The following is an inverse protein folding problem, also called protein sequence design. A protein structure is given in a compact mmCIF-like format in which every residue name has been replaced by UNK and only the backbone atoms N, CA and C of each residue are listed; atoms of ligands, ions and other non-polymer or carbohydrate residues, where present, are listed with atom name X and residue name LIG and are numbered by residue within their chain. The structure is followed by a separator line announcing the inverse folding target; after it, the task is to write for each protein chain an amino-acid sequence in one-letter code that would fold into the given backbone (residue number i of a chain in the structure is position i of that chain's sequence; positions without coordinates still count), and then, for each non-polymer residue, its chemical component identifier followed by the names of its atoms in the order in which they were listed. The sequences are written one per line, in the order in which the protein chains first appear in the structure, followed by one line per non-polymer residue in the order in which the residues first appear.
data_IF_319953602689
#
_entry.id   IF_319953602689
#
_cell.length_a   1.000
_cell.length_b   1.000
_cell.length_c   1.000
_cell.angle_alpha   90.00
_cell.angle_beta   90.00
_cell.angle_gamma   90.00
#
_symmetry.space_group_name_H-M   'P 1'
#
loop_
_entity.id
_entity.type
_entity.pdbx_description
1 polymer ?
#
# COMPACT_ATOMS: atom_id res chain seq x y z
N UNK A 1 4.87 -34.28 -10.69
CA UNK A 1 5.20 -34.23 -12.05
C UNK A 1 5.02 -32.90 -12.25
N UNK A 2 5.81 -31.44 -12.57
CA UNK A 2 5.00 -30.60 -13.43
C UNK A 2 4.74 -30.86 -14.82
N UNK A 3 4.04 -30.23 -15.34
CA UNK A 3 3.46 -30.49 -16.59
C UNK A 3 4.70 -30.20 -18.09
N UNK A 4 5.57 -28.97 -17.90
CA UNK A 4 7.04 -29.14 -18.44
C UNK A 4 7.60 -30.34 -18.97
N UNK A 5 8.03 -30.92 -17.61
CA UNK A 5 8.55 -32.52 -17.81
C UNK A 5 7.68 -33.64 -18.51
N UNK A 6 6.11 -33.32 -18.17
CA UNK A 6 5.42 -34.49 -18.41
C UNK A 6 5.01 -33.92 -20.49
N UNK A 7 5.42 -33.19 -20.53
CA UNK A 7 5.69 -32.56 -22.09
C UNK A 7 7.16 -33.20 -22.97
N UNK A 8 7.98 -33.61 -21.89
CA UNK A 8 8.94 -33.60 -22.75
C UNK A 8 9.04 -35.35 -22.57
N UNK A 9 8.42 -35.73 -21.24
CA UNK A 9 8.46 -37.28 -21.53
C UNK A 9 7.84 -37.67 -22.86
N UNK A 10 6.26 -37.20 -23.29
CA UNK A 10 5.72 -37.66 -23.90
C UNK A 10 6.25 -37.26 -25.75
N UNK A 11 7.43 -36.13 -25.81
CA UNK A 11 8.17 -35.79 -26.99
C UNK A 11 8.58 -37.12 -26.86
N UNK A 12 9.91 -37.36 -26.07
CA UNK A 12 10.64 -38.95 -26.28
C UNK A 12 9.63 -40.11 -26.42
N UNK A 13 8.71 -40.22 -26.26
CA UNK A 13 7.99 -41.13 -26.62
C UNK A 13 6.99 -41.02 -28.18
N UNK A 14 7.54 -39.79 -28.63
CA UNK A 14 6.65 -39.49 -29.86
C UNK A 14 6.90 -40.95 -30.86
N UNK A 15 8.55 -40.87 -31.32
CA UNK A 15 8.70 -42.24 -32.44
C UNK A 15 7.79 -43.23 -32.16
N UNK A 16 7.81 -44.00 -30.70
CA UNK A 16 7.26 -44.93 -30.52
C UNK A 16 6.06 -44.71 -31.05
N UNK A 17 5.03 -43.34 -30.47
CA UNK A 17 3.78 -43.51 -30.93
C UNK A 17 3.26 -43.77 -32.24
N UNK A 18 4.38 -43.35 -33.06
CA UNK A 18 3.90 -43.16 -34.78
C UNK A 18 4.21 -44.58 -35.44
N UNK A 19 5.39 -45.14 -34.99
CA UNK A 19 5.35 -46.00 -35.27
C UNK A 19 4.36 -47.63 -35.07
N UNK A 20 3.39 -47.20 -33.76
CA UNK A 20 1.96 -47.65 -33.65
C UNK A 20 0.86 -47.45 -34.19
N UNK A 21 1.13 -46.65 -35.60
CA UNK A 21 -0.04 -46.00 -36.00
C UNK A 21 -0.44 -46.86 -37.34
N UNK A 22 -2.00 -47.62 -36.65
CA UNK A 22 -2.79 -48.67 -37.03
C UNK A 22 -3.16 -49.62 -36.13
N UNK A 23 -1.67 -50.18 -35.26
CA UNK A 23 -2.25 -51.05 -34.68
C UNK A 23 -2.42 -50.59 -33.35
N UNK A 24 -3.90 -50.89 -32.71
CA UNK A 24 -4.74 -50.18 -31.92
C UNK A 24 -4.58 -50.84 -30.76
N UNK A 25 -4.75 -52.35 -30.89
CA UNK A 25 -3.77 -53.04 -29.22
C UNK A 25 -2.47 -52.16 -28.59
N UNK A 26 -1.43 -51.96 -29.39
CA UNK A 26 -0.11 -51.48 -28.98
C UNK A 26 -0.18 -50.44 -28.86
N UNK A 27 -1.00 -48.70 -29.56
CA UNK A 27 -1.00 -48.06 -28.86
C UNK A 27 -2.03 -47.46 -28.28
N UNK A 28 -3.16 -48.82 -27.60
CA UNK A 28 -3.76 -49.09 -26.28
C UNK A 28 -2.84 -49.28 -25.32
N UNK A 29 -1.69 -49.78 -25.44
CA UNK A 29 -0.83 -50.51 -24.14
C UNK A 29 0.28 -49.18 -23.85
N UNK A 30 0.75 -48.47 -25.21
CA UNK A 30 1.51 -47.52 -25.09
C UNK A 30 0.50 -46.22 -23.85
N UNK A 31 -0.40 -45.94 -24.69
CA UNK A 31 -1.38 -44.76 -24.08
C UNK A 31 -1.62 -45.74 -22.41
N UNK A 32 -1.86 -46.53 -21.99
CA UNK A 32 -1.79 -46.92 -20.95
C UNK A 32 -0.23 -46.81 -19.94
N UNK A 33 0.70 -47.36 -20.50
CA UNK A 33 1.73 -47.45 -19.80
C UNK A 33 2.27 -45.67 -19.03
N UNK A 34 2.61 -44.73 -20.55
CA UNK A 34 2.08 -43.36 -20.17
C UNK A 34 1.65 -42.44 -19.08
N UNK A 35 0.09 -43.26 -19.55
CA UNK A 35 -1.05 -42.65 -18.19
C UNK A 35 -0.03 -42.98 -16.78
N UNK A 36 -0.19 -44.37 -16.49
CA UNK A 36 0.63 -44.06 -15.25
C UNK A 36 1.39 -43.60 -14.98
N UNK A 37 2.88 -43.62 -15.72
CA UNK A 37 4.12 -42.63 -15.65
C UNK A 37 3.37 -41.37 -15.18
N UNK A 38 2.75 -41.21 -16.03
CA UNK A 38 2.58 -39.12 -15.99
C UNK A 38 1.49 -39.07 -15.23
N UNK A 39 1.17 -40.04 -14.58
CA UNK A 39 -0.36 -39.93 -13.88
C UNK A 39 -1.07 -38.55 -14.64
N UNK A 40 -1.76 -38.98 -15.96
CA UNK A 40 -2.23 -38.72 -16.65
C UNK A 40 -3.62 -39.42 -17.31
N UNK A 41 -5.32 -38.68 -17.67
CA UNK A 41 -5.63 -39.23 -17.62
C UNK A 41 -5.58 -40.59 -18.84
N UNK A 42 -6.11 -41.22 -19.45
CA UNK A 42 -5.71 -42.19 -20.50
C UNK A 42 -6.25 -41.56 -21.86
N UNK A 43 -7.35 -41.33 -21.81
CA UNK A 43 -7.55 -40.35 -22.94
C UNK A 43 -6.80 -38.85 -22.97
N UNK A 44 -6.32 -38.38 -22.27
CA UNK A 44 -5.60 -37.46 -22.57
C UNK A 44 -4.51 -37.82 -23.43
N UNK A 45 -3.56 -38.88 -23.23
CA UNK A 45 -2.08 -39.66 -24.06
C UNK A 45 -2.46 -39.21 -25.91
N UNK A 46 -3.70 -40.00 -26.17
CA UNK A 46 -3.93 -39.51 -28.08
C UNK A 46 -3.53 -37.99 -28.03
N UNK A 47 -4.87 -37.08 -27.05
CA UNK A 47 -4.83 -35.50 -27.52
C UNK A 47 -3.44 -35.34 -27.58
N UNK A 48 -2.47 -35.11 -26.54
CA UNK A 48 -1.31 -34.44 -25.74
C UNK A 48 -0.64 -34.88 -27.38
N UNK A 49 -0.01 -36.25 -27.45
CA UNK A 49 0.19 -37.11 -29.07
C UNK A 49 0.09 -36.28 -30.19
N UNK A 50 -1.31 -36.26 -30.31
CA UNK A 50 -1.65 -35.16 -31.53
C UNK A 50 -1.31 -34.19 -31.47
N UNK A 51 -1.34 -33.16 -30.36
CA UNK A 51 -0.92 -31.73 -30.68
C UNK A 51 0.50 -31.47 -30.78
N UNK A 52 1.48 -32.84 -30.13
CA UNK A 52 2.91 -32.55 -30.17
C UNK A 52 3.44 -32.78 -32.41
N UNK A 53 2.06 -33.32 -33.04
CA UNK A 53 2.29 -33.66 -34.37
C UNK A 53 1.65 -32.46 -35.07
N UNK A 54 1.06 -31.65 -34.86
CA UNK A 54 0.54 -30.98 -35.37
C UNK A 54 0.94 -29.18 -35.32
N UNK A 55 2.03 -29.03 -34.30
CA UNK A 55 3.20 -28.25 -33.69
C UNK A 55 4.25 -27.84 -34.48
N UNK A 56 4.31 -27.27 -35.49
CA UNK A 56 5.63 -26.60 -35.73
C UNK A 56 5.90 -25.45 -34.84
N UNK A 57 7.62 -25.35 -34.47
CA UNK A 57 7.68 -24.55 -33.65
C UNK A 57 7.49 -22.76 -34.16
N UNK A 58 7.16 -22.45 -35.28
CA UNK A 58 6.91 -21.28 -35.67
C UNK A 58 5.24 -21.01 -35.64
N UNK A 59 4.35 -21.71 -35.53
CA UNK A 59 3.26 -21.12 -35.30
C UNK A 59 2.79 -21.06 -33.98
N UNK A 60 2.64 -20.14 -33.10
CA UNK A 60 2.16 -19.48 -32.04
C UNK A 60 1.49 -18.77 -32.40
N UNK A 61 0.24 -18.90 -33.26
CA UNK A 61 -1.22 -18.08 -33.09
C UNK A 61 -0.65 -17.75 -31.45
N UNK A 62 -0.92 -16.45 -31.65
CA UNK A 62 -1.39 -15.42 -30.61
C UNK A 62 -2.92 -15.58 -30.14
N UNK A 63 -3.44 -16.16 -29.85
CA UNK A 63 -4.94 -16.58 -29.46
C UNK A 63 -5.13 -15.79 -28.21
N UNK A 64 -6.33 -14.66 -28.49
CA UNK A 64 -7.01 -13.87 -27.97
C UNK A 64 -7.30 -12.82 -28.86
N UNK A 65 -7.93 -11.31 -27.69
CA UNK A 65 -8.56 -10.61 -28.06
C UNK A 65 -7.26 -9.67 -28.54
N UNK A 66 -6.71 -8.55 -29.77
CA UNK A 66 -5.76 -7.89 -29.57
C UNK A 66 -5.37 -7.29 -28.30
N UNK A 67 -4.68 -6.60 -27.77
CA UNK A 67 -4.46 -5.41 -26.58
C UNK A 67 -4.79 -4.09 -27.55
N UNK A 68 -5.61 -3.88 -26.66
CA UNK A 68 -6.28 -2.36 -27.55
C UNK A 68 -5.00 -1.47 -26.75
N UNK A 69 -4.32 -1.45 -25.37
CA UNK A 69 -3.32 -0.76 -25.26
C UNK A 69 -1.88 -0.92 -25.09
N UNK A 70 -0.98 -0.29 -26.26
CA UNK A 70 0.25 -0.42 -26.58
C UNK A 70 1.22 -0.16 -25.47
N UNK A 71 2.17 -0.19 -25.67
CA UNK A 71 3.96 -0.08 -24.22
C UNK A 71 3.62 1.31 -24.51
N UNK A 72 3.17 2.51 -24.96
CA UNK A 72 3.27 3.71 -24.70
C UNK A 72 2.30 3.68 -23.27
N UNK A 73 0.77 3.20 -23.78
CA UNK A 73 -0.13 3.53 -22.63
C UNK A 73 0.45 3.26 -21.31
N UNK A 74 0.73 1.62 -21.83
CA UNK A 74 1.72 0.85 -20.36
C UNK A 74 2.84 2.06 -19.23
N UNK A 75 3.70 2.60 -20.64
CA UNK A 75 4.81 3.22 -20.09
C UNK A 75 4.30 4.50 -19.23
N UNK A 76 3.50 5.74 -19.83
CA UNK A 76 2.26 6.61 -19.52
C UNK A 76 1.38 5.91 -18.15
N UNK A 77 0.94 4.75 -18.05
CA UNK A 77 0.64 4.90 -16.85
C UNK A 77 1.31 4.62 -15.38
N UNK A 78 2.42 4.20 -15.82
CA UNK A 78 3.20 3.84 -14.92
C UNK A 78 4.02 4.98 -14.37
N UNK A 79 4.56 5.95 -15.56
CA UNK A 79 5.00 7.28 -15.33
C UNK A 79 4.09 8.04 -14.01
N UNK A 80 3.05 7.89 -13.97
CA UNK A 80 1.30 8.58 -13.41
C UNK A 80 1.69 7.67 -11.97
N UNK A 81 1.71 6.45 -11.91
CA UNK A 81 1.02 5.31 -11.00
C UNK A 81 2.91 5.72 -10.11
N UNK A 82 3.95 5.60 -10.56
CA UNK A 82 5.36 6.10 -9.99
C UNK A 82 5.11 7.32 -8.90
N UNK A 83 4.80 8.16 -9.63
CA UNK A 83 4.68 9.60 -9.21
C UNK A 83 3.60 9.68 -7.97
N UNK A 84 2.17 8.90 -8.17
CA UNK A 84 1.40 8.80 -7.64
C UNK A 84 1.43 8.05 -5.98
N UNK A 85 3.18 7.24 -6.22
CA UNK A 85 3.27 6.65 -5.14
C UNK A 85 2.82 5.63 -4.98
N UNK A 86 2.86 4.66 -6.43
CA UNK A 86 2.38 2.74 -6.66
C UNK A 86 0.73 2.84 -6.02
N UNK A 87 -0.37 3.46 -6.27
CA UNK A 87 -1.28 3.06 -5.40
C UNK A 87 -2.56 1.57 -6.19
N UNK A 88 -3.59 1.29 -5.51
CA UNK A 88 -3.82 1.10 -5.98
C UNK A 88 -4.52 1.81 -7.41
N UNK A 89 -5.44 -0.07 -8.42
CA UNK A 89 -6.12 0.76 -9.62
C UNK A 89 -7.11 1.97 -9.35
N UNK A 90 -8.07 1.15 -8.32
CA UNK A 90 -9.08 1.75 -7.80
C UNK A 90 -8.63 3.49 -7.29
N UNK A 91 -7.51 3.57 -6.52
CA UNK A 91 -7.06 5.09 -6.45
C UNK A 91 -6.90 5.72 -7.20
N UNK A 92 -6.82 5.13 -7.99
CA UNK A 92 -6.36 5.92 -9.83
C UNK A 92 -7.40 6.47 -10.95
N UNK A 93 -8.39 6.98 -10.03
CA UNK A 93 -9.57 7.84 -11.09
C UNK A 93 -9.47 8.46 -11.98
N UNK A 94 -9.84 8.39 -13.19
CA UNK A 94 -9.78 9.66 -14.51
C UNK A 94 -8.94 10.91 -14.15
N UNK A 95 -9.96 11.84 -13.04
CA UNK A 95 -9.41 12.90 -12.99
C UNK A 95 -8.17 13.15 -12.12
N UNK A 96 -8.03 12.19 -11.26
CA UNK A 96 -6.84 12.36 -10.73
C UNK A 96 -5.42 12.04 -11.35
N UNK A 97 -5.64 11.10 -12.60
CA UNK A 97 -4.75 10.96 -13.56
C UNK A 97 -4.59 12.18 -14.57
N UNK A 98 -6.15 12.98 -15.00
CA UNK A 98 -5.52 14.20 -15.65
C UNK A 98 -4.85 15.23 -15.05
N UNK A 99 -4.92 15.30 -13.36
CA UNK A 99 -4.05 16.31 -12.70
C UNK A 99 -2.43 15.77 -12.64
N UNK A 100 -2.43 15.05 -12.64
CA UNK A 100 -1.31 14.26 -12.64
C UNK A 100 -0.39 14.95 -14.15
N UNK A 101 -1.10 14.47 -15.31
CA UNK A 101 -0.53 14.37 -16.32
C UNK A 101 -0.16 16.25 -17.07
N UNK A 102 -1.34 16.52 -16.55
CA UNK A 102 -1.15 18.39 -16.09
C UNK A 102 -0.17 18.87 -16.35
N UNK A 103 0.50 18.40 -14.72
CA UNK A 103 1.62 18.98 -14.16
C UNK A 103 2.80 18.34 -14.87
N UNK A 104 2.79 17.24 -15.28
CA UNK A 104 3.59 16.87 -16.62
C UNK A 104 3.93 17.45 -17.34
N UNK A 105 3.08 18.55 -18.35
CA UNK A 105 3.21 19.07 -19.26
C UNK A 105 3.58 19.82 -19.00
N UNK A 106 3.29 20.96 -17.78
CA UNK A 106 3.54 22.17 -17.35
C UNK A 106 5.23 22.31 -17.25
N UNK A 107 5.49 21.21 -16.41
CA UNK A 107 6.78 20.80 -16.28
C UNK A 107 7.88 20.54 -17.60
N UNK A 108 6.63 20.14 -18.88
CA UNK A 108 7.65 19.59 -20.09
C UNK A 108 8.34 18.34 -19.99
N UNK A 109 7.58 17.56 -19.11
CA UNK A 109 8.17 15.92 -18.43
C UNK A 109 7.27 14.78 -19.36
N UNK A 110 6.38 15.24 -19.75
CA UNK A 110 5.36 14.57 -21.01
C UNK A 110 5.62 14.28 -22.02
N UNK A 111 6.13 13.23 -22.66
CA UNK A 111 6.55 12.84 -23.70
C UNK A 111 5.77 12.37 -24.36
N UNK A 112 4.30 11.83 -24.27
CA UNK A 112 3.63 10.96 -24.81
C UNK A 112 2.43 11.38 -25.70
N UNK A 113 1.76 10.85 -26.78
CA UNK A 113 0.98 11.67 -27.65
C UNK A 113 0.10 11.90 -27.44
N UNK A 114 -1.16 12.70 -28.01
CA UNK A 114 -2.04 13.00 -27.46
C UNK A 114 -3.32 11.66 -27.40
N UNK A 115 -2.91 10.69 -28.57
CA UNK A 115 -3.69 9.72 -28.52
C UNK A 115 -3.15 8.70 -27.37
N UNK A 116 -1.91 8.47 -26.93
CA UNK A 116 -1.14 7.60 -25.83
C UNK A 116 -1.96 8.34 -24.38
N UNK A 117 -2.36 9.50 -24.14
CA UNK A 117 -2.59 10.34 -23.37
C UNK A 117 -4.28 9.83 -22.89
N UNK A 118 -5.42 9.84 -24.18
CA UNK A 118 -6.72 9.81 -23.83
C UNK A 118 -6.44 8.41 -24.11
N UNK A 119 -6.11 7.73 -24.44
CA UNK A 119 -5.69 5.83 -24.10
C UNK A 119 -5.58 5.78 -22.27
N UNK A 120 -4.62 6.67 -22.26
CA UNK A 120 -4.56 6.23 -20.54
C UNK A 120 -5.77 6.71 -19.69
N UNK A 121 -6.11 8.31 -19.95
CA UNK A 121 -7.52 9.08 -19.30
C UNK A 121 -8.80 7.46 -19.91
N UNK A 122 -8.82 7.25 -20.86
CA UNK A 122 -9.62 6.22 -21.26
C UNK A 122 -9.85 4.91 -20.56
N UNK A 123 -8.57 4.70 -20.11
CA UNK A 123 -8.51 3.04 -19.60
C UNK A 123 -9.47 2.82 -18.22
N UNK A 124 -10.00 1.51 -18.41
CA UNK A 124 -11.06 1.04 -17.95
C UNK A 124 -10.40 0.49 -15.91
N UNK A 125 -10.55 0.75 -15.01
CA UNK A 125 -9.92 0.46 -13.63
C UNK A 125 -9.45 -1.31 -14.10
N UNK A 126 -10.55 -2.30 -14.30
CA UNK A 126 -10.02 -3.50 -14.80
C UNK A 126 -8.55 -3.51 -15.53
N UNK A 127 -8.55 -2.87 -16.61
CA UNK A 127 -6.94 -3.12 -17.18
C UNK A 127 -5.77 -2.27 -16.17
N UNK A 128 -6.38 -1.04 -15.79
CA UNK A 128 -5.55 -0.60 -14.87
C UNK A 128 -4.75 -1.80 -13.80
N UNK A 129 -6.06 -2.46 -13.29
CA UNK A 129 -5.77 -3.25 -12.28
C UNK A 129 -5.13 -4.68 -13.28
N UNK A 130 -4.96 -4.96 -14.14
CA UNK A 130 -4.13 -6.06 -14.74
C UNK A 130 -2.74 -5.67 -14.67
N UNK A 131 -2.61 -4.30 -15.86
CA UNK A 131 -1.10 -3.98 -15.51
C UNK A 131 -0.41 -3.70 -14.65
N UNK A 132 -1.09 -2.76 -13.61
CA UNK A 132 -0.66 -2.72 -12.53
C UNK A 132 0.02 -3.87 -11.60
N UNK A 133 -0.58 -4.65 -11.79
CA UNK A 133 -0.69 -6.19 -10.88
C UNK A 133 0.82 -6.67 -11.66
N UNK A 134 0.79 -6.91 -13.23
CA UNK A 134 2.23 -6.89 -13.55
C UNK A 134 3.55 -6.11 -13.62
N UNK A 135 3.04 -5.35 -12.92
CA UNK A 135 4.27 -3.93 -12.59
C UNK A 135 4.94 -4.37 -11.31
N UNK A 136 4.35 -4.60 -10.57
CA UNK A 136 3.99 -5.16 -9.25
C UNK A 136 5.10 -6.49 -8.81
N UNK A 137 4.53 -7.56 -9.66
CA UNK A 137 5.30 -8.22 -9.28
C UNK A 137 6.83 -8.55 -9.96
N UNK A 138 7.03 -7.59 -11.06
CA UNK A 138 8.63 -6.93 -10.90
C UNK A 138 9.31 -6.35 -9.87
N UNK A 139 8.49 -6.37 -8.80
CA UNK A 139 9.32 -4.95 -8.12
C UNK A 139 9.82 -5.71 -6.65
N UNK A 140 9.03 -6.49 -5.72
CA UNK A 140 9.56 -7.99 -4.73
C UNK A 140 9.50 -7.37 -3.67
N UNK A 141 8.34 -7.35 -2.37
CA UNK A 141 7.96 -6.44 -0.87
C UNK A 141 8.25 -7.62 0.60
N UNK A 142 8.87 -7.18 1.31
CA UNK A 142 8.66 -8.00 2.19
C UNK A 142 8.48 -7.61 3.60
N UNK A 143 7.74 -8.11 4.65
CA UNK A 143 7.05 -8.05 5.68
C UNK A 143 7.52 -8.36 7.41
N UNK A 144 6.97 -7.17 8.23
CA UNK A 144 7.69 -7.51 9.62
C UNK A 144 6.92 -7.97 10.76
N UNK A 145 7.01 -8.28 12.11
CA UNK A 145 6.28 -8.42 13.04
C UNK A 145 6.70 -7.86 14.65
N UNK A 146 5.53 -7.61 15.26
CA UNK A 146 5.93 -6.50 16.87
C UNK A 146 5.29 -7.32 17.61
N UNK A 147 4.81 -6.65 19.44
CA UNK A 147 4.38 -7.37 20.91
C UNK A 147 3.94 -5.96 21.42
N UNK A 148 3.18 -6.45 22.79
CA UNK A 148 2.93 -5.22 23.66
C UNK A 148 2.33 -5.56 25.09
N UNK A 149 2.81 -5.05 25.73
CA UNK A 149 2.61 -5.14 27.61
C UNK A 149 1.52 -4.67 28.20
N UNK A 150 1.07 -4.48 29.38
CA UNK A 150 -0.15 -3.48 29.94
C UNK A 150 -0.35 -2.72 30.80
N UNK A 151 -0.75 -1.88 31.49
CA UNK A 151 -0.37 -0.83 31.99
C UNK A 151 -1.90 -0.46 33.17
N UNK A 152 -2.37 0.14 34.41
CA UNK A 152 -3.35 0.63 35.04
C UNK A 152 -4.24 1.37 34.36
N UNK A 153 -3.54 2.76 33.70
CA UNK A 153 -4.83 3.49 33.28
C UNK A 153 -5.49 2.91 32.12
N UNK A 154 -5.16 1.62 31.39
CA UNK A 154 -6.36 1.48 30.75
C UNK A 154 -8.03 0.92 31.42
N UNK A 155 -7.47 0.59 32.68
CA UNK A 155 -9.04 0.58 33.33
C UNK A 155 -9.66 1.46 33.24
N UNK A 156 -9.22 2.90 32.98
CA UNK A 156 -9.93 4.53 33.28
C UNK A 156 -10.04 4.85 31.63
N UNK A 157 -9.68 4.17 30.88
CA UNK A 157 -9.95 5.09 29.03
C UNK A 157 -11.50 3.75 28.46
N UNK A 158 -11.99 4.43 27.87
CA UNK A 158 -13.07 4.12 27.61
C UNK A 158 -12.86 3.49 26.14
N UNK A 159 -13.40 2.15 26.61
CA UNK A 159 -13.04 1.27 25.40
C UNK A 159 -14.19 1.63 24.04
N UNK A 160 -13.64 1.65 22.34
CA UNK A 160 -14.18 2.51 21.50
C UNK A 160 -14.76 1.21 20.59
N UNK A 161 -15.15 0.59 20.08
CA UNK A 161 -15.85 -0.60 19.45
C UNK A 161 -15.89 -0.09 17.89
N UNK A 162 -15.28 -1.33 17.01
CA UNK A 162 -15.29 -1.05 16.15
C UNK A 162 -16.29 -0.45 15.09
N UNK A 163 -17.71 -1.53 15.31
CA UNK A 163 -19.05 -0.31 14.70
C UNK A 163 -19.90 0.55 14.99
N UNK A 164 -18.76 1.85 16.17
CA UNK A 164 -19.10 2.87 16.42
C UNK A 164 -18.17 3.89 15.38
N UNK A 165 -17.60 3.39 14.80
CA UNK A 165 -16.85 4.40 13.73
C UNK A 165 -17.74 4.45 12.67
N UNK A 166 -18.77 5.02 12.69
CA UNK A 166 -19.97 5.37 11.72
C UNK A 166 -19.98 6.84 11.98
N UNK A 167 -20.35 7.29 10.52
CA UNK A 167 -20.88 8.63 10.60
C UNK A 167 -20.46 9.79 11.07
N UNK A 168 -18.63 9.83 12.05
CA UNK A 168 -18.23 10.63 12.96
C UNK A 168 -17.95 11.64 12.32
N UNK A 169 -17.90 13.06 12.88
CA UNK A 169 -17.43 14.34 12.25
C UNK A 169 -15.94 14.41 12.30
N UNK A 170 -15.50 15.12 11.67
CA UNK A 170 -13.80 15.29 11.65
C UNK A 170 -13.51 15.59 13.12
N UNK A 171 -11.92 14.93 13.55
CA UNK A 171 -11.66 15.18 14.65
C UNK A 171 -11.60 14.20 15.17
N UNK A 172 -12.15 13.09 15.28
CA UNK A 172 -12.12 11.78 15.67
C UNK A 172 -10.71 10.80 15.05
N UNK A 173 -10.32 10.85 15.68
CA UNK A 173 -8.41 10.27 15.17
C UNK A 173 -8.23 9.02 15.81
N UNK A 174 -7.49 8.33 15.05
CA UNK A 174 -6.58 6.61 14.91
C UNK A 174 -5.54 7.47 15.61
N UNK A 175 -5.15 6.84 16.17
CA UNK A 175 -3.11 7.18 16.01
C UNK A 175 -2.34 5.22 16.72
N UNK A 176 -1.12 5.34 16.14
CA UNK A 176 -0.48 4.68 16.51
C UNK A 176 1.07 4.57 16.13
N UNK A 177 1.75 3.85 16.93
CA UNK A 177 3.38 3.96 16.88
C UNK A 177 4.05 2.63 15.80
N UNK A 178 4.83 3.15 14.78
CA UNK A 178 5.49 2.16 13.35
C UNK A 178 7.09 2.33 14.11
N UNK A 179 7.73 0.79 14.99
CA UNK A 179 9.20 1.18 15.15
C UNK A 179 9.87 0.72 14.34
N UNK A 180 11.15 1.21 13.94
CA UNK A 180 11.83 1.53 12.90
C UNK A 180 13.39 0.67 13.35
N UNK A 181 12.77 -0.87 14.08
CA UNK A 181 14.01 -1.46 14.75
C UNK A 181 14.91 -2.62 14.12
N UNK A 182 14.81 -2.74 12.54
CA UNK A 182 14.88 -3.61 11.79
C UNK A 182 14.60 -5.06 12.34
N UNK A 183 15.67 -5.93 12.33
CA UNK A 183 15.67 -7.31 12.55
C UNK A 183 15.29 -7.45 14.09
N UNK A 184 16.33 -6.35 15.31
CA UNK A 184 16.30 -6.30 16.75
C UNK A 184 15.27 -5.45 17.29
N UNK A 185 14.42 -5.74 17.95
CA UNK A 185 13.78 -4.99 19.12
C UNK A 185 14.54 -4.61 20.11
N UNK A 186 15.38 -4.66 20.62
CA UNK A 186 16.21 -4.18 21.79
C UNK A 186 17.24 -3.24 21.42
N UNK A 187 17.20 -2.38 22.25
CA UNK A 187 17.91 -0.45 22.03
C UNK A 187 16.94 0.38 21.87
N UNK A 188 17.41 1.48 21.93
CA UNK A 188 16.65 2.75 21.46
C UNK A 188 16.40 2.78 19.84
N UNK A 189 15.68 3.54 19.44
CA UNK A 189 15.52 3.17 17.73
C UNK A 189 14.30 4.35 17.65
N UNK A 190 14.34 5.01 16.27
CA UNK A 190 13.33 5.63 16.00
C UNK A 190 11.68 5.10 15.69
N UNK A 191 10.84 5.90 16.47
CA UNK A 191 9.27 5.31 16.45
C UNK A 191 8.86 6.41 15.11
N UNK A 192 8.00 6.33 14.35
CA UNK A 192 7.16 6.97 13.72
C UNK A 192 6.02 7.03 14.15
N UNK A 193 5.39 7.95 15.01
CA UNK A 193 3.98 8.48 15.44
C UNK A 193 3.22 8.75 14.38
N UNK A 194 1.67 8.45 14.57
CA UNK A 194 0.82 8.60 12.99
C UNK A 194 -0.59 9.18 13.67
N UNK A 195 -1.14 10.31 13.34
CA UNK A 195 -2.67 10.25 13.29
C UNK A 195 -3.22 10.18 12.06
N UNK A 196 -4.50 9.81 12.28
CA UNK A 196 -5.16 9.58 10.78
C UNK A 196 -7.05 9.76 11.22
N UNK A 197 -7.43 10.57 10.96
CA UNK A 197 -8.91 11.32 11.07
C UNK A 197 -9.36 10.21 10.38
N UNK A 198 -10.97 9.44 10.90
CA UNK A 198 -11.85 8.60 10.33
C UNK A 198 -12.59 9.21 10.15
N UNK A 199 -13.08 10.70 9.52
CA UNK A 199 -14.07 10.67 8.59
C UNK A 199 -13.04 11.00 7.63
N UNK A 200 -12.49 11.95 7.49
CA UNK A 200 -11.76 12.65 5.91
C UNK A 200 -10.63 11.71 5.62
N UNK A 201 -10.36 10.58 5.93
CA UNK A 201 -8.59 10.10 6.35
C UNK A 201 -7.08 11.19 6.25
N UNK A 202 -7.37 12.65 6.73
CA UNK A 202 -6.47 13.26 6.57
C UNK A 202 -4.91 12.63 7.46
N UNK A 203 -4.34 12.79 7.30
CA UNK A 203 -2.93 11.85 8.35
C UNK A 203 -1.84 12.70 8.62
N UNK A 204 -1.24 12.20 9.31
CA UNK A 204 -0.14 13.79 9.68
C UNK A 204 0.49 12.48 10.73
N UNK A 205 1.86 12.22 10.28
CA UNK A 205 3.47 11.78 10.67
C UNK A 205 4.64 12.25 11.16
N UNK A 206 5.07 11.80 12.54
CA UNK A 206 6.44 12.80 12.90
C UNK A 206 7.28 11.58 13.51
N UNK A 207 8.77 11.41 13.40
CA UNK A 207 9.48 10.49 13.59
C UNK A 207 9.89 11.37 15.08
N UNK A 208 10.00 10.31 16.33
CA UNK A 208 10.24 10.38 17.49
C UNK A 208 11.62 9.49 17.75
N UNK A 209 12.73 10.19 18.85
CA UNK A 209 13.51 9.08 19.04
C UNK A 209 12.84 8.09 20.20
N UNK A 210 13.03 6.90 20.33
CA UNK A 210 12.52 5.98 21.16
C UNK A 210 10.84 5.89 21.26
N UNK A 211 10.39 5.18 22.54
CA UNK A 211 8.69 4.95 22.10
C UNK A 211 8.59 5.68 23.99
N UNK A 212 9.35 6.44 24.02
CA UNK A 212 8.79 7.53 25.89
C UNK A 212 7.75 8.11 25.48
N UNK A 213 6.79 8.41 27.12
CA UNK A 213 6.07 8.81 26.91
C UNK A 213 5.86 10.29 27.07
N UNK A 214 7.34 11.07 26.77
CA UNK A 214 6.90 13.00 27.26
C UNK A 214 7.07 12.75 25.38
N UNK A 215 8.15 12.24 24.78
CA UNK A 215 8.54 12.22 23.23
C UNK A 215 6.89 12.11 22.63
N UNK A 216 6.39 10.92 22.75
CA UNK A 216 4.71 10.94 21.93
C UNK A 216 3.93 11.77 22.87
N UNK A 217 3.73 12.65 23.52
CA UNK A 217 3.18 13.75 24.44
C UNK A 217 3.47 14.38 22.88
N UNK A 218 4.78 15.15 22.97
CA UNK A 218 5.10 16.17 22.11
C UNK A 218 4.93 15.67 20.90
N UNK A 219 5.44 14.66 20.45
CA UNK A 219 4.72 14.45 19.11
C UNK A 219 3.41 14.58 19.15
N UNK A 220 2.27 14.16 19.66
CA UNK A 220 0.85 14.39 19.09
C UNK A 220 0.72 16.00 19.37
N UNK A 221 1.67 17.06 20.17
CA UNK A 221 1.03 18.34 20.49
C UNK A 221 1.45 19.37 19.25
N UNK A 222 2.34 17.87 18.65
CA UNK A 222 3.41 18.99 16.65
C UNK A 222 2.14 18.19 16.29
N UNK A 223 1.57 16.92 15.75
CA UNK A 223 0.92 16.57 14.95
C UNK A 223 -0.62 17.25 14.73
N UNK A 224 -0.86 17.84 16.33
CA UNK A 224 -2.29 18.30 16.09
C UNK A 224 -2.26 20.24 15.44
N UNK A 225 -1.38 20.33 16.09
CA UNK A 225 -0.77 22.01 15.18
C UNK A 225 -0.70 22.39 13.94
N UNK A 226 -0.77 20.47 13.32
CA UNK A 226 -0.50 20.61 11.61
C UNK A 226 -1.91 19.95 10.76
N UNK A 227 -2.63 19.52 12.26
CA UNK A 227 -3.99 19.65 11.16
C UNK A 227 -5.20 20.35 11.11
N UNK A 228 -5.56 20.67 10.11
CA UNK A 228 -6.14 21.38 9.72
C UNK A 228 -7.81 21.96 10.27
N UNK A 229 -8.20 20.56 11.32
CA UNK A 229 -9.58 21.14 12.34
C UNK A 229 -9.08 20.57 13.22
N UNK A 230 -10.01 20.70 14.80
CA UNK A 230 -9.70 20.74 16.13
C UNK A 230 -9.88 19.33 16.53
N UNK A 231 -9.00 19.02 16.87
CA UNK A 231 -8.97 16.88 17.37
C UNK A 231 -10.08 17.29 18.33
N UNK A 232 -11.13 16.33 18.55
CA UNK A 232 -12.15 15.50 19.16
C UNK A 232 -11.87 15.02 20.43
N UNK A 233 -11.46 13.78 19.37
CA UNK A 233 -10.87 12.08 20.34
C UNK A 233 -9.86 11.88 19.79
N UNK A 234 -8.83 11.28 21.12
CA UNK A 234 -7.48 10.42 20.53
C UNK A 234 -8.03 9.27 20.30
N UNK A 235 -7.57 8.29 20.04
CA UNK A 235 -8.24 6.81 19.64
C UNK A 235 -6.54 5.99 19.39
N UNK A 236 -5.55 5.76 20.75
CA UNK A 236 -4.57 5.03 20.42
C UNK A 236 -5.17 3.38 20.44
N UNK A 237 -4.28 2.53 20.09
CA UNK A 237 -4.16 0.75 20.66
C UNK A 237 -3.92 0.78 21.79
N UNK A 238 -3.29 0.30 22.45
CA UNK A 238 -3.26 -0.59 24.01
C UNK A 238 -2.10 -0.46 24.61
N UNK A 239 -1.25 0.37 23.59
CA UNK A 239 0.25 0.85 23.70
C UNK A 239 0.72 1.55 24.98
N UNK A 240 1.54 1.64 25.68
CA UNK A 240 2.00 2.09 27.24
C UNK A 240 2.20 3.94 26.99
N UNK A 241 3.06 3.67 25.39
CA UNK A 241 3.33 5.21 24.96
C UNK A 241 2.40 5.97 24.15
N UNK A 242 0.76 5.32 24.67
CA UNK A 242 -0.31 6.47 24.08
C UNK A 242 -0.70 6.40 25.41
N UNK A 243 -0.85 5.14 26.35
CA UNK A 243 -1.75 4.99 27.53
C UNK A 243 -1.05 5.33 28.74
N UNK A 244 -0.46 6.73 29.14
CA UNK A 244 0.35 7.01 29.75
C UNK A 244 -0.74 8.40 30.61
N UNK A 245 0.16 8.73 32.05
CA UNK A 245 -0.47 9.83 32.44
C UNK A 245 0.16 10.81 31.65
N UNK A 246 1.14 11.14 31.21
CA UNK A 246 1.78 12.50 30.35
C UNK A 246 0.80 13.16 29.17
N UNK A 247 0.79 12.23 28.14
CA UNK A 247 -0.58 12.06 27.36
C UNK A 247 -1.75 12.71 27.78
N UNK A 248 -2.68 11.41 28.71
CA UNK A 248 -3.49 11.74 29.13
C UNK A 248 -4.03 12.99 29.79
N UNK A 249 -3.08 13.45 30.65
CA UNK A 249 -2.93 14.94 31.45
C UNK A 249 -3.47 15.73 30.08
N UNK A 250 -2.50 15.53 29.06
CA UNK A 250 -2.26 16.62 27.71
C UNK A 250 -3.72 16.62 27.53
N UNK A 251 -4.22 15.27 27.03
CA UNK A 251 -5.52 15.32 26.50
C UNK A 251 -6.65 16.15 26.40
N UNK A 252 -6.40 15.96 28.29
CA UNK A 252 -7.52 16.53 29.07
C UNK A 252 -7.52 17.84 29.32
N UNK A 253 -6.60 18.16 29.30
CA UNK A 253 -5.91 20.14 29.03
C UNK A 253 -6.49 20.61 27.91
N UNK A 254 -6.53 19.72 26.61
CA UNK A 254 -6.43 20.32 25.28
C UNK A 254 -8.05 19.98 25.02
N UNK A 255 -9.01 19.29 25.79
CA UNK A 255 -10.12 18.94 25.98
C UNK A 255 -10.33 17.97 25.02
N UNK A 256 -9.54 17.07 24.54
CA UNK A 256 -9.79 16.00 23.63
C UNK A 256 -9.56 14.60 24.41
N UNK A 257 -11.00 14.08 24.13
CA UNK A 257 -11.47 12.66 25.11
C UNK A 257 -10.25 11.82 24.44
N UNK A 258 -10.21 10.66 24.95
CA UNK A 258 -9.16 9.59 24.69
C UNK A 258 -10.34 8.24 24.98
N UNK A 259 -10.06 7.48 23.68
CA UNK A 259 -10.64 6.07 24.28
C UNK A 259 -9.47 5.47 23.44
N UNK A 260 -9.77 4.05 23.75
CA UNK A 260 -8.75 2.80 23.22
C UNK A 260 -9.67 1.61 22.60
N UNK A 261 -8.72 0.88 21.91
CA UNK A 261 -9.18 -0.06 21.39
C UNK A 261 -9.55 -1.84 22.09
N UNK A 262 -10.61 -2.37 21.69
CA UNK A 262 -11.09 -3.51 22.26
C UNK A 262 -9.75 -4.60 22.09
N UNK A 263 -9.09 -5.24 23.39
CA UNK A 263 -7.94 -6.20 23.19
C UNK A 263 -8.03 -7.22 22.31
N UNK A 264 -7.27 -7.36 21.85
CA UNK A 264 -7.62 -8.32 20.74
C UNK A 264 -8.52 -8.36 19.07
N UNK A 265 -8.99 -6.93 19.14
CA UNK A 265 -9.68 -6.76 17.95
C UNK A 265 -8.55 -5.70 17.19
N UNK A 266 -8.19 -6.93 16.23
CA UNK A 266 -7.64 -5.91 14.85
C UNK A 266 -8.24 -5.05 13.86
N UNK A 267 -9.82 -4.98 13.70
CA UNK A 267 -10.41 -4.01 13.33
C UNK A 267 -10.52 -2.44 13.61
N UNK A 268 -10.02 -2.37 14.87
CA UNK A 268 -10.83 -1.09 15.63
C UNK A 268 -9.88 0.16 15.31
N UNK A 269 -8.63 -0.53 14.67
CA UNK A 269 -7.31 0.70 14.08
C UNK A 269 -6.93 0.72 12.96
N UNK A 270 -8.27 0.54 11.90
CA UNK A 270 -7.66 -0.13 10.60
C UNK A 270 -7.54 1.17 9.30
N UNK A 271 -7.65 2.34 10.05
CA UNK A 271 -7.12 3.47 9.29
C UNK A 271 -5.65 3.43 9.52
N UNK A 272 -5.37 3.81 10.76
CA UNK A 272 -4.26 3.79 10.94
C UNK A 272 -2.99 2.56 10.54
N UNK A 273 -3.60 1.32 10.52
CA UNK A 273 -3.24 0.42 9.79
C UNK A 273 -2.76 0.34 8.80
N UNK A 274 -3.49 0.79 7.90
CA UNK A 274 -3.26 0.96 6.12
C UNK A 274 -2.14 2.25 6.05
N UNK A 275 -2.27 3.47 6.83
CA UNK A 275 -1.75 4.75 7.11
C UNK A 275 -0.28 4.10 7.49
N UNK A 276 0.15 3.17 8.45
CA UNK A 276 1.29 2.81 8.42
C UNK A 276 2.12 2.36 7.61
N UNK A 277 1.35 1.47 6.60
CA UNK A 277 2.14 1.04 5.61
C UNK A 277 2.26 1.64 4.27
N UNK A 278 1.07 2.54 3.87
CA UNK A 278 1.09 3.49 3.08
C UNK A 278 2.31 4.51 3.37
N UNK A 279 2.17 4.73 4.54
CA UNK A 279 3.08 6.37 4.39
C UNK A 279 4.51 6.02 5.29
N UNK A 280 4.35 5.39 6.81
CA UNK A 280 5.74 5.34 7.08
C UNK A 280 6.60 4.26 6.56
N UNK A 281 6.28 2.69 6.88
CA UNK A 281 6.72 1.94 5.78
C UNK A 281 7.20 1.91 5.18
N UNK A 282 6.24 2.41 3.72
CA UNK A 282 6.51 2.84 2.50
C UNK A 282 7.77 4.02 2.43
N UNK A 283 8.14 4.81 3.18
CA UNK A 283 8.90 5.89 2.58
C UNK A 283 9.98 5.54 3.47
N UNK A 284 9.99 5.18 4.83
CA UNK A 284 11.49 4.98 5.81
C UNK A 284 11.55 3.22 5.75
N UNK A 285 10.62 2.52 5.30
CA UNK A 285 11.33 0.83 4.71
C UNK A 285 11.42 0.33 6.44
N UNK A 286 12.08 -0.43 6.52
CA UNK A 286 11.99 -1.90 7.43
C UNK A 286 13.81 -1.96 7.95
N UNK A 287 14.57 -1.21 7.79
CA UNK A 287 16.10 -0.98 8.33
C UNK A 287 16.20 -0.43 9.56
N UNK A 288 16.80 -0.48 10.54
CA UNK A 288 16.90 -0.27 11.81
C UNK A 288 17.42 0.76 11.56
N UNK A 289 17.15 2.17 12.18
CA UNK A 289 17.46 3.46 12.64
C UNK A 289 17.52 3.37 14.40
N UNK A 290 18.57 3.53 14.71
CA UNK A 290 19.29 3.53 16.20
C UNK A 290 20.38 4.90 16.32
N UNK A 291 20.30 5.83 15.51
CA UNK A 291 20.55 6.92 15.59
C UNK A 291 19.82 8.00 15.72
N UNK A 292 19.54 8.83 17.06
CA UNK A 292 18.21 10.26 17.30
C UNK A 292 18.81 10.78 16.20
N UNK A 293 20.28 11.21 15.57
CA UNK A 293 20.16 12.55 14.44
C UNK A 293 19.28 12.04 13.26
N UNK A 294 18.82 10.96 12.95
CA UNK A 294 17.88 10.74 11.78
C UNK A 294 17.05 11.30 11.81
N UNK A 295 16.50 11.30 13.14
CA UNK A 295 14.87 11.92 13.83
C UNK A 295 14.09 13.03 12.96
N UNK A 296 15.51 14.10 12.33
CA UNK A 296 15.05 15.19 11.84
C UNK A 296 15.09 14.92 10.20
N UNK A 297 15.38 14.16 9.74
CA UNK A 297 15.54 13.63 8.25
C UNK A 297 14.16 12.79 8.24
N UNK A 298 13.80 11.96 8.91
CA UNK A 298 12.89 11.04 8.66
C UNK A 298 11.27 11.93 8.91
N UNK A 299 11.40 12.57 9.74
CA UNK A 299 10.08 13.84 9.97
C UNK A 299 9.83 14.69 8.99
N UNK A 300 11.13 15.05 8.33
CA UNK A 300 10.65 15.27 6.47
C UNK A 300 10.37 14.72 5.62
N UNK A 301 10.57 13.34 5.57
CA UNK A 301 10.17 12.30 5.01
C UNK A 301 8.87 12.25 5.31
N UNK A 302 8.46 11.55 6.19
CA UNK A 302 7.24 12.01 6.76
C UNK A 302 6.14 12.98 6.41
N UNK A 303 6.30 13.92 6.66
CA UNK A 303 6.27 15.73 6.40
C UNK A 303 5.38 15.27 5.11
N UNK A 304 6.74 15.21 3.93
CA UNK A 304 6.42 15.44 2.77
C UNK A 304 5.59 14.34 2.09
N UNK A 305 5.47 12.85 2.31
CA UNK A 305 4.32 11.79 1.97
C UNK A 305 3.36 11.83 2.50
N UNK A 306 3.08 12.89 3.56
CA UNK A 306 1.61 13.13 4.23
C UNK A 306 1.11 14.57 3.38
N UNK A 307 1.99 15.24 2.59
CA UNK A 307 1.34 16.28 1.94
C UNK A 307 1.27 15.44 0.97
N UNK A 308 1.68 15.00 0.52
CA UNK A 308 1.69 13.99 -0.55
C UNK A 308 0.02 12.99 -0.76
N UNK A 309 0.25 12.52 -0.01
CA UNK A 309 -1.17 11.44 0.61
C UNK A 309 -2.36 12.87 0.57
N UNK A 310 -2.00 13.75 1.46
CA UNK A 310 -3.30 14.56 1.64
C UNK A 310 -3.72 14.84 0.79
N UNK A 311 -3.23 15.57 -0.15
CA UNK A 311 -3.68 16.57 -1.22
C UNK A 311 -3.65 16.03 -2.70
N UNK A 312 -2.92 14.67 -2.88
CA UNK A 312 -2.91 13.94 -4.03
C UNK A 312 -3.17 12.77 -4.52
N UNK A 313 -3.23 12.19 -3.50
CA UNK A 313 -3.76 10.54 -3.20
C UNK A 313 -5.05 10.44 -2.69
N UNK A 314 -5.85 9.68 -3.91
CA UNK A 314 -6.94 9.45 -3.63
C UNK A 314 -7.10 8.03 -2.68
N UNK A 315 -8.27 8.24 -2.04
CA UNK A 315 -8.44 6.68 -1.42
C UNK A 315 -9.76 6.23 -1.54
N UNK A 316 -10.49 5.17 -1.63
CA UNK A 316 -11.18 4.37 -1.54
C UNK A 316 -11.54 3.77 0.06
N UNK A 317 -12.47 4.60 0.64
CA UNK A 317 -12.67 3.93 2.26
C UNK A 317 -13.71 2.73 1.78
N UNK A 318 -13.33 1.74 2.71
CA UNK A 318 -14.28 0.60 3.13
C UNK A 318 -15.91 0.75 3.96
N UNK A 319 -16.90 0.97 3.01
CA UNK A 319 -17.74 1.05 3.82
C UNK A 319 -18.75 -0.01 4.26
N UNK A 320 -18.52 -1.34 4.36
CA UNK A 320 -18.81 -2.19 4.62
C UNK A 320 -18.12 -3.68 4.71
N UNK A 321 -18.24 -4.16 5.51
CA UNK A 321 -17.76 -5.62 6.24
C UNK A 321 -18.58 -7.20 6.50
N UNK A 322 -19.27 -7.82 5.46
CA UNK A 322 -19.80 -9.01 6.19
C UNK A 322 -19.07 -10.21 6.08
N UNK A 323 -19.54 -11.01 6.92
CA UNK A 323 -19.16 -12.29 6.64
C UNK A 323 -20.02 -13.20 5.86
N UNK A 324 -19.62 -13.92 4.73
CA UNK A 324 -20.90 -14.89 4.21
C UNK A 324 -19.87 -16.06 4.57
N UNK A 325 -20.19 -17.27 5.26
CA UNK A 325 -19.66 -18.35 5.30
C UNK A 325 -18.19 -18.18 6.29
N UNK A 326 -17.43 -18.60 5.38
CA UNK A 326 -15.88 -19.02 5.97
C UNK A 326 -14.82 -17.37 5.04
N UNK A 327 -16.06 -16.53 4.35
CA UNK A 327 -15.21 -15.61 3.49
C UNK A 327 -15.52 -14.12 3.93
N UNK A 328 -14.72 -13.20 3.64
CA UNK A 328 -15.50 -11.79 4.15
C UNK A 328 -15.47 -10.62 2.69
N UNK A 329 -17.02 -10.25 2.27
CA UNK A 329 -17.38 -9.41 1.60
C UNK A 329 -16.94 -7.88 1.70
N UNK A 330 -15.72 -7.01 1.40
CA UNK A 330 -15.86 -5.71 1.57
C UNK A 330 -16.61 -4.98 0.70
N UNK A 331 -17.55 -4.19 0.81
CA UNK A 331 -17.76 -2.83 -0.09
C UNK A 331 -16.99 -1.84 0.38
N UNK A 332 -16.58 -0.99 -0.84
CA UNK A 332 -15.97 0.48 -0.85
C UNK A 332 -16.81 1.66 -0.88
N UNK A 333 -16.32 2.69 -1.09
CA UNK A 333 -16.94 3.99 -1.93
C UNK A 333 -17.18 3.66 -2.97
N UNK A 334 -18.17 4.00 -3.53
CA UNK A 334 -18.15 4.42 -5.70
C UNK A 334 -16.38 5.01 -5.61
N UNK A 335 -16.38 5.81 -5.54
CA UNK A 335 -15.22 7.10 -5.70
C UNK A 335 -14.44 7.19 -4.87
N UNK A 336 -12.86 6.96 -5.36
CA UNK A 336 -11.60 7.70 -4.60
C UNK A 336 -12.00 8.79 -4.43
N UNK A 337 -11.92 9.40 -2.99
CA UNK A 337 -11.59 10.77 -2.83
C UNK A 337 -9.93 10.92 -2.22
N UNK A 338 -9.35 12.28 -2.92
CA UNK A 338 -8.25 12.53 -1.19
C UNK A 338 -8.40 12.85 0.07
N UNK A 339 -8.05 13.04 1.18
CA UNK A 339 -8.30 13.34 2.09
C UNK A 339 -8.55 15.02 1.74
N UNK A 340 -8.20 15.65 1.56
CA UNK A 340 -8.35 17.37 0.63
C UNK A 340 -9.70 17.37 0.15
N UNK A 341 -10.05 16.72 -0.41
CA UNK A 341 -11.13 16.83 -1.51
C UNK A 341 -12.28 16.36 -0.47
N UNK A 342 -12.18 15.52 0.52
CA UNK A 342 -13.34 15.08 1.69
C UNK A 342 -13.47 16.02 2.67
N UNK A 343 -12.12 16.82 3.27
CA UNK A 343 -12.23 17.74 3.75
C UNK A 343 -13.10 18.89 3.33
N UNK A 344 -13.08 19.38 1.81
CA UNK A 344 -13.76 20.29 1.02
C UNK A 344 -15.38 19.65 0.75
N UNK A 345 -15.62 18.33 1.08
CA UNK A 345 -17.13 17.96 0.67
C UNK A 345 -17.89 18.00 2.18
N UNK A 346 -17.40 17.99 3.27
CA UNK A 346 -18.22 18.52 4.75
C UNK A 346 -18.88 19.07 5.12
N UNK A 347 -19.64 19.52 5.60
CA UNK A 347 -20.46 20.63 5.75
C UNK A 347 -20.26 20.96 6.83
N UNK A 348 -19.61 20.11 8.06
CA UNK A 348 -19.23 20.26 9.36
C UNK A 348 -17.67 20.77 9.57
N UNK A 349 -17.29 21.25 8.52
CA UNK A 349 -15.53 21.91 8.38
C UNK A 349 -16.15 23.30 7.89
N UNK A 350 -15.62 24.48 8.91
CA UNK A 350 -15.85 25.66 8.61
C UNK A 350 -15.23 26.22 7.06
N UNK A 351 -15.61 27.28 6.67
CA UNK A 351 -15.26 27.76 5.34
C UNK A 351 -13.98 28.20 4.99
N UNK A 352 -13.52 29.14 5.80
CA UNK A 352 -12.04 29.79 7.05
C UNK A 352 -11.32 28.25 6.51
N UNK A 353 -11.63 27.54 6.92
CA UNK A 353 -10.40 26.15 7.23
C UNK A 353 -10.49 25.82 5.91
N UNK A 354 -11.87 25.53 5.13
CA UNK A 354 -11.79 24.96 3.67
C UNK A 354 -11.19 26.13 2.30
N UNK A 355 -10.61 27.57 2.94
CA UNK A 355 -10.53 28.87 2.12
C UNK A 355 -8.76 28.68 1.90
N UNK A 356 -8.62 28.20 3.48
CA UNK A 356 -6.59 28.26 3.87
C UNK A 356 -6.34 27.13 2.97
N UNK A 357 -6.81 25.67 3.65
CA UNK A 357 -6.82 24.12 2.27
C UNK A 357 -6.37 24.67 1.06
N UNK A 358 -7.56 25.45 0.38
CA UNK A 358 -7.54 25.74 -1.19
C UNK A 358 -6.57 27.03 -1.40
N UNK A 359 -5.73 27.58 -0.90
CA UNK A 359 -4.84 28.19 -0.94
C UNK A 359 -3.71 27.19 -0.34
N UNK A 360 -3.17 26.78 0.42
CA UNK A 360 -2.22 25.27 0.34
C UNK A 360 -1.70 24.95 -0.30
N UNK A 361 -3.28 24.27 -1.35
CA UNK A 361 -3.41 22.91 -2.33
C UNK A 361 -2.63 23.69 -3.29
N UNK A 362 -3.22 24.77 -3.75
CA UNK A 362 -2.58 25.68 -4.69
C UNK A 362 -0.75 25.95 -5.43
N UNK A 363 -0.69 26.08 -3.83
CA UNK A 363 0.72 26.22 -3.83
C UNK A 363 1.85 24.82 -4.02
N UNK A 364 1.01 23.86 -3.28
CA UNK A 364 2.08 22.71 -4.10
C UNK A 364 1.77 21.97 -5.29
N UNK A 365 2.75 21.70 -5.70
CA UNK A 365 3.21 20.87 -6.88
C UNK A 365 3.74 19.30 -6.43
N UNK A 366 2.69 18.36 -6.90
CA UNK A 366 2.94 16.75 -6.53
C UNK A 366 4.09 16.08 -7.25
N UNK A 367 4.55 16.71 -8.48
CA UNK A 367 6.00 16.22 -8.89
C UNK A 367 6.92 17.00 -8.11
N UNK A 368 6.92 17.93 -7.57
CA UNK A 368 7.71 18.09 -6.83
C UNK A 368 8.05 17.94 -5.87
N UNK A 369 6.68 17.68 -5.06
CA UNK A 369 6.78 17.09 -3.64
C UNK A 369 7.31 15.80 -3.87
N UNK A 370 7.38 14.99 -5.00
CA UNK A 370 7.72 13.59 -5.26
C UNK A 370 8.87 13.87 -5.27
N UNK A 371 9.94 14.56 -6.12
CA UNK A 371 11.14 14.86 -6.47
C UNK A 371 12.09 14.81 -4.65
N UNK A 372 11.26 15.27 -4.59
CA UNK A 372 11.78 16.15 -2.92
C UNK A 372 11.94 15.19 -2.09
N UNK A 373 10.90 14.19 -1.92
CA UNK A 373 10.54 13.20 -1.41
C UNK A 373 11.79 11.80 -1.64
N UNK A 374 11.87 11.74 -3.00
CA UNK A 374 13.05 11.14 -3.67
C UNK A 374 14.28 11.24 -2.95
N UNK A 375 14.72 13.01 -2.93
CA UNK A 375 15.91 13.02 -2.70
C UNK A 375 16.26 12.49 -1.34
N UNK A 376 15.56 13.21 0.01
CA UNK A 376 15.53 12.87 0.86
C UNK A 376 15.39 11.40 1.52
N UNK A 377 14.88 10.66 0.84
CA UNK A 377 14.70 8.53 0.99
C UNK A 377 16.67 8.10 0.77
N UNK A 378 16.89 9.09 -0.30
CA UNK A 378 18.40 8.67 -1.13
C UNK A 378 19.56 9.16 0.42
N UNK A 379 18.93 10.23 0.50
CA UNK A 379 19.78 10.62 1.53
C UNK A 379 20.14 10.23 3.27
N UNK A 380 18.68 9.52 3.32
CA UNK A 380 18.16 8.61 4.35
C UNK A 380 19.14 7.59 4.04
N UNK A 381 19.43 6.91 2.90
CA UNK A 381 20.08 5.95 2.80
C UNK A 381 21.46 5.59 2.75
N UNK A 382 22.07 6.91 2.30
CA UNK A 382 23.27 7.39 2.40
C UNK A 382 23.49 7.05 3.66
N UNK A 383 23.19 8.24 4.75
CA UNK A 383 23.34 7.94 5.97
C UNK A 383 23.16 6.72 6.83
N UNK A 384 22.25 5.87 6.61
CA UNK A 384 22.08 4.19 7.14
C UNK A 384 23.34 3.48 6.89
N UNK A 385 23.73 3.40 5.65
CA UNK A 385 25.22 3.07 4.64
C UNK A 385 26.56 3.37 6.13
N UNK A 386 26.13 4.78 6.29
CA UNK A 386 27.84 4.91 6.77
C UNK A 386 27.52 5.03 7.93
N UNK A 387 26.39 5.15 8.99
CA UNK A 387 26.41 4.36 10.02
C UNK A 387 26.65 3.36 10.26
N UNK A 388 26.38 2.29 9.60
CA UNK A 388 26.65 0.71 9.24
C UNK A 388 28.27 0.53 9.32
N UNK A 389 28.81 1.42 8.34
CA UNK A 389 29.86 1.19 8.12
C UNK A 389 31.08 1.91 9.64
N UNK A 390 30.64 2.80 10.23
CA UNK A 390 30.89 3.28 11.51
C UNK A 390 30.96 2.26 12.42
N UNK A 391 29.64 1.67 12.35
CA UNK A 391 29.81 0.59 13.72
C UNK A 391 30.70 -1.03 13.52
N UNK A 392 30.84 -1.21 12.15
CA UNK A 392 31.62 -2.30 11.66
C UNK A 392 32.93 -1.76 11.88
N UNK A 393 33.57 -0.54 11.64
CA UNK A 393 35.09 -0.30 12.17
C UNK A 393 35.40 0.74 12.89
N UNK A 394 34.25 0.31 14.38
CA UNK A 394 34.79 0.66 15.78
C UNK A 394 34.22 -0.25 16.22
N UNK A 395 34.50 -1.72 15.83
CA UNK A 395 34.93 -3.30 16.20
C UNK A 395 35.79 -3.97 16.07
#
# INVERSE_FOLDING_TARGET
MNMATKHEVLQEHLKEWLACKGERKERGTLAKRLSQSLRMHIKSIPRSMKRLQTKSKSDKEKRGRPKKYGADANAALAQVWEVMEYPCAENMPRDSIDEYVSYFMKEKRWSFSNETTDNLLTMSEGTKKILISAMRQKRGILRGRSATVSSPLKGMIPIRKSHTWVDLPPGYLQTDSVVHCGDLLTGDVIYSVGCVDFATYWSDYMAQWNKGEEATRVSLQTLRKRFPFPWKELHPDTGNEFINYHVHKWSVKEGIAMTRSEPYKKNDNMCIEERNNSIARKHLGYARMDDSSLVPLASEILKMACLLSNHFRPVRRMTDKVRIGAKWKRTFEKKSMTPYQRVLERKDIGDDIKKALRAEHKTLNPLELKRKLDILKVELGKKLEDLKKKKIAGQ
#
